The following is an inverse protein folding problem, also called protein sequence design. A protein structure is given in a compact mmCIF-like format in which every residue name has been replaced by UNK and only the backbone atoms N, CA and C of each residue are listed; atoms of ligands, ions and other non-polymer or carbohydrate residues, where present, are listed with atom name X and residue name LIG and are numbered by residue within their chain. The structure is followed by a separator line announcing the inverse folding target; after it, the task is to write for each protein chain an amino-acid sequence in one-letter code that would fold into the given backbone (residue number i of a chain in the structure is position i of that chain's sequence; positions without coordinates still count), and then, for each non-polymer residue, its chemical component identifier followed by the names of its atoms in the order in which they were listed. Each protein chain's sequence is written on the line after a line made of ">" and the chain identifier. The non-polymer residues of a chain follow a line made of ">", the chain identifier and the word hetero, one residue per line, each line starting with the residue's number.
data_IF_769345902106
#
_entry.id   IF_769345902106
#
_cell.length_a   1.000
_cell.length_b   1.000
_cell.length_c   1.000
_cell.angle_alpha   90.00
_cell.angle_beta   90.00
_cell.angle_gamma   90.00
#
_symmetry.space_group_name_H-M   'P 1'
#
loop_
_entity.id
_entity.type
_entity.pdbx_description
1 polymer ?
#
# COMPACT_ATOMS: atom_id res chain seq x y z
N UNK A 1 18.11 -46.78 -25.77
CA UNK A 1 19.75 -47.19 -25.13
C UNK A 1 20.75 -46.00 -25.64
N UNK A 2 21.36 -45.23 -24.67
CA UNK A 2 22.53 -44.82 -25.15
C UNK A 2 22.40 -42.73 -25.80
N UNK A 3 22.04 -41.96 -25.33
CA UNK A 3 23.56 -41.63 -24.71
C UNK A 3 23.86 -40.06 -23.76
N UNK A 4 23.97 -39.96 -22.84
CA UNK A 4 24.15 -38.88 -21.94
C UNK A 4 24.99 -37.86 -22.38
N UNK A 5 25.21 -36.72 -22.25
CA UNK A 5 25.89 -35.51 -22.36
C UNK A 5 26.04 -34.24 -21.72
N UNK A 6 26.37 -34.52 -20.45
CA UNK A 6 26.44 -33.36 -19.48
C UNK A 6 27.38 -32.36 -19.52
N UNK A 7 27.04 -31.28 -19.49
CA UNK A 7 27.91 -30.27 -19.98
C UNK A 7 27.89 -28.94 -18.54
N UNK A 8 28.66 -29.56 -17.71
CA UNK A 8 28.91 -29.21 -16.94
C UNK A 8 30.48 -28.40 -17.20
N UNK A 9 30.45 -27.16 -17.04
CA UNK A 9 32.04 -26.75 -16.24
C UNK A 9 32.17 -25.08 -16.48
N UNK A 10 31.79 -24.13 -15.24
CA UNK A 10 32.26 -22.80 -15.61
C UNK A 10 32.13 -21.98 -14.31
N UNK A 11 32.48 -22.37 -12.96
CA UNK A 11 32.96 -21.77 -11.62
C UNK A 11 33.90 -20.87 -12.04
N UNK A 12 33.28 -19.39 -11.55
CA UNK A 12 33.97 -18.87 -11.18
C UNK A 12 33.85 -17.72 -9.57
N UNK A 13 34.48 -18.29 -8.45
CA UNK A 13 34.61 -18.13 -7.12
C UNK A 13 35.47 -16.60 -7.02
N UNK A 14 35.14 -15.47 -6.58
CA UNK A 14 35.31 -14.06 -6.27
C UNK A 14 35.34 -14.02 -4.85
N UNK A 15 36.09 -14.69 -3.73
CA UNK A 15 36.17 -14.57 -2.15
C UNK A 15 36.19 -12.74 -2.00
N UNK A 16 35.30 -12.56 -0.97
CA UNK A 16 35.29 -11.42 0.31
C UNK A 16 36.97 -11.09 0.74
N UNK A 17 37.08 -9.54 0.20
CA UNK A 17 37.63 -8.77 0.58
C UNK A 17 37.39 -8.02 1.90
N UNK A 18 38.00 -8.37 3.32
CA UNK A 18 37.36 -7.22 4.41
C UNK A 18 38.72 -6.46 4.11
N UNK A 19 38.64 -5.36 4.40
CA UNK A 19 39.52 -3.90 4.57
C UNK A 19 38.87 -3.22 5.52
N UNK A 20 39.60 -3.20 6.55
CA UNK A 20 39.52 -2.07 7.69
C UNK A 20 39.81 -0.93 7.90
N UNK A 21 39.11 0.08 8.22
CA UNK A 21 39.43 1.54 9.13
C UNK A 21 39.62 2.13 8.86
N UNK A 22 39.68 3.49 8.98
CA UNK A 22 39.93 4.65 9.63
C UNK A 22 39.39 6.07 8.88
N UNK A 23 39.40 6.92 9.63
CA UNK A 23 38.43 8.55 9.94
C UNK A 23 39.13 9.11 8.75
N UNK A 24 38.26 10.18 8.05
CA UNK A 24 38.81 11.27 8.08
C UNK A 24 39.42 11.91 6.23
N UNK A 25 38.88 12.79 5.68
CA UNK A 25 38.76 13.10 4.73
C UNK A 25 37.36 13.57 3.64
N UNK A 26 37.33 14.82 3.63
CA UNK A 26 36.01 15.93 2.81
C UNK A 26 36.57 15.75 1.12
N UNK A 27 35.60 14.41 0.85
CA UNK A 27 35.49 14.59 -0.98
C UNK A 27 33.83 14.86 -0.59
N UNK A 28 33.99 16.10 -1.50
CA UNK A 28 32.64 16.25 -2.06
C UNK A 28 32.23 15.61 -3.07
N UNK A 29 31.68 14.65 -2.53
CA UNK A 29 30.94 13.58 -3.66
C UNK A 29 29.50 14.59 -3.85
N UNK A 30 29.42 15.29 -5.30
CA UNK A 30 28.03 15.60 -5.62
C UNK A 30 27.61 14.10 -5.70
N UNK A 31 26.68 13.78 -4.58
CA UNK A 31 25.95 13.10 -4.65
C UNK A 31 24.57 13.16 -5.40
N UNK A 32 25.08 12.49 -6.90
CA UNK A 32 23.54 12.11 -7.71
C UNK A 32 22.73 12.22 -6.33
N UNK A 33 20.87 12.48 -6.96
CA UNK A 33 20.24 12.12 -5.90
C UNK A 33 19.51 10.66 -5.84
N UNK A 34 20.23 9.88 -4.83
CA UNK A 34 19.93 8.34 -4.83
C UNK A 34 18.36 8.78 -5.03
N UNK A 35 17.85 6.95 -5.03
CA UNK A 35 16.38 7.36 -5.21
C UNK A 35 15.80 7.39 -3.46
N UNK A 36 15.10 8.38 -3.39
CA UNK A 36 14.93 8.98 -2.13
C UNK A 36 13.83 7.65 -1.70
N UNK A 37 14.79 7.27 -0.69
CA UNK A 37 13.98 5.97 0.41
C UNK A 37 12.74 6.34 1.19
N UNK A 38 11.88 5.71 0.47
CA UNK A 38 10.73 6.33 1.07
C UNK A 38 10.69 6.06 2.98
N UNK A 39 9.92 7.20 3.94
CA UNK A 39 10.25 7.27 5.10
C UNK A 39 9.65 5.93 5.56
N UNK A 40 10.35 5.14 6.91
CA UNK A 40 9.79 4.03 7.42
C UNK A 40 8.49 3.90 7.30
N UNK A 41 7.87 2.74 6.67
CA UNK A 41 6.32 2.38 7.08
C UNK A 41 5.22 3.68 5.67
N UNK A 42 5.88 3.83 4.92
CA UNK A 42 5.53 4.37 3.87
C UNK A 42 5.47 4.15 2.74
N UNK A 43 5.29 2.35 2.25
CA UNK A 43 5.97 1.55 1.32
C UNK A 43 4.27 1.25 0.85
N UNK A 44 4.41 0.96 -0.62
CA UNK A 44 3.38 0.54 -1.38
C UNK A 44 2.74 -0.88 -0.32
N UNK A 45 3.51 -1.81 0.38
CA UNK A 45 3.40 -2.73 1.16
C UNK A 45 2.43 -2.31 2.76
N UNK A 46 2.84 -1.03 3.13
CA UNK A 46 2.03 -0.26 4.56
C UNK A 46 0.71 -0.17 3.48
N UNK A 47 0.37 0.29 2.22
CA UNK A 47 -1.00 0.90 1.63
C UNK A 47 -1.45 -0.70 2.18
N UNK A 48 -0.81 -1.67 1.44
CA UNK A 48 -1.83 -3.37 0.73
C UNK A 48 -1.63 -3.46 2.34
N UNK A 49 -1.04 -3.35 3.50
CA UNK A 49 -1.32 -3.80 4.31
C UNK A 49 -2.93 -2.83 5.59
N UNK A 50 -2.60 -1.40 5.16
CA UNK A 50 -3.86 -0.67 5.62
C UNK A 50 -5.08 -1.18 4.55
N UNK A 51 -4.98 -1.41 3.75
CA UNK A 51 -6.33 -1.65 3.24
C UNK A 51 -7.11 -2.65 3.16
N UNK A 52 -5.77 -3.87 3.40
CA UNK A 52 -6.40 -5.30 3.85
C UNK A 52 -7.41 -4.89 5.27
N UNK A 53 -6.60 -4.34 5.84
CA UNK A 53 -7.24 -4.22 7.73
C UNK A 53 -8.79 -3.24 7.25
N UNK A 54 -8.67 -2.53 6.32
CA UNK A 54 -9.92 -1.53 6.55
C UNK A 54 -11.14 -2.43 5.62
N UNK A 55 -10.63 -3.21 4.50
CA UNK A 55 -11.46 -4.15 3.68
C UNK A 55 -12.05 -5.27 4.83
N UNK A 56 -11.25 -5.78 5.73
CA UNK A 56 -11.96 -6.88 6.54
C UNK A 56 -12.90 -5.99 7.88
N UNK A 57 -11.92 -4.89 7.62
CA UNK A 57 -13.33 -4.54 9.21
C UNK A 57 -14.51 -3.78 8.73
N UNK A 58 -14.59 -3.55 7.22
CA UNK A 58 -15.30 -2.60 6.71
C UNK A 58 -16.81 -4.26 6.46
N UNK A 59 -16.24 -5.31 6.39
CA UNK A 59 -16.93 -6.85 5.96
C UNK A 59 -17.68 -7.41 7.07
N UNK A 60 -16.85 -7.16 8.43
CA UNK A 60 -17.66 -7.22 9.81
C UNK A 60 -18.90 -6.45 10.21
N UNK A 61 -18.11 -4.73 9.67
CA UNK A 61 -19.55 -3.96 9.38
C UNK A 61 -20.78 -4.44 9.02
N UNK A 62 -20.79 -4.41 7.61
CA UNK A 62 -21.57 -4.70 6.69
C UNK A 62 -22.80 -5.99 7.01
N UNK A 63 -21.91 -6.99 7.37
CA UNK A 63 -22.13 -8.29 7.84
C UNK A 63 -23.14 -8.13 9.41
N UNK A 64 -23.12 -7.09 10.32
CA UNK A 64 -23.02 -6.88 11.45
C UNK A 64 -24.72 -5.98 10.91
N UNK A 65 -24.83 -4.98 9.93
CA UNK A 65 -25.45 -4.16 9.46
C UNK A 65 -26.19 -4.29 8.45
N UNK A 66 -27.08 -5.17 8.31
CA UNK A 66 -27.60 -5.65 7.27
C UNK A 66 -28.41 -4.65 6.45
N UNK A 67 -29.16 -3.40 6.70
CA UNK A 67 -29.37 -2.09 6.24
C UNK A 67 -28.34 -1.39 5.06
N UNK A 68 -27.56 -1.45 5.75
CA UNK A 68 -26.31 -0.86 5.38
C UNK A 68 -25.39 -1.68 4.45
N UNK A 69 -25.56 -2.77 4.65
CA UNK A 69 -25.20 -4.19 3.51
C UNK A 69 -26.26 -3.80 2.16
N UNK A 70 -27.45 -4.09 2.35
CA UNK A 70 -28.43 -3.78 1.46
C UNK A 70 -28.27 -2.69 0.40
N UNK A 71 -28.05 -1.72 1.44
CA UNK A 71 -27.82 0.11 1.03
C UNK A 71 -26.11 -0.31 -0.12
N UNK A 72 -25.70 -0.68 0.31
CA UNK A 72 -23.91 -0.78 -0.92
C UNK A 72 -24.33 -1.54 -1.68
N UNK A 73 -25.14 -2.55 -1.67
CA UNK A 73 -25.61 -4.04 -2.84
C UNK A 73 -26.37 -3.86 -3.53
N UNK A 74 -27.28 -2.72 -3.18
CA UNK A 74 -27.90 -2.37 -4.45
C UNK A 74 -27.30 -0.77 -5.26
N UNK A 75 -25.98 -0.37 -4.91
CA UNK A 75 -25.44 0.52 -5.61
C UNK A 75 -24.19 -0.48 -7.13
N UNK A 76 -24.42 -1.68 -6.87
CA UNK A 76 -24.12 -2.48 -8.23
C UNK A 76 -24.47 -1.99 -9.57
N UNK A 77 -23.33 -1.79 -10.53
CA UNK A 77 -24.05 -1.57 -12.23
C UNK A 77 -24.37 0.01 -11.89
N UNK A 78 -24.44 0.95 -10.92
CA UNK A 78 -24.38 1.82 -11.28
C UNK A 78 -23.11 2.78 -12.24
N UNK A 79 -23.34 3.68 -12.94
CA UNK A 79 -21.73 4.78 -13.22
C UNK A 79 -21.59 5.52 -11.72
N UNK A 80 -19.86 5.33 -11.65
CA UNK A 80 -19.54 5.60 -10.22
C UNK A 80 -20.00 7.12 -9.46
N UNK A 81 -20.70 8.25 -11.06
CA UNK A 81 -20.95 9.62 -10.83
C UNK A 81 -22.04 8.90 -9.65
N UNK A 82 -23.53 8.46 -9.99
CA UNK A 82 -24.83 8.07 -9.50
C UNK A 82 -24.63 7.49 -8.07
N UNK A 83 -23.49 6.45 -7.95
CA UNK A 83 -23.09 5.97 -6.73
C UNK A 83 -22.34 6.56 -5.43
N UNK A 84 -21.58 7.91 -6.21
CA UNK A 84 -21.05 8.94 -5.33
C UNK A 84 -22.47 9.78 -4.31
N UNK A 85 -22.80 10.06 -5.40
CA UNK A 85 -24.32 11.17 -5.27
C UNK A 85 -24.98 10.50 -3.82
N UNK A 86 -25.24 9.16 -4.43
CA UNK A 86 -26.30 8.56 -3.38
C UNK A 86 -25.54 7.98 -2.32
N UNK A 87 -24.03 7.55 -2.38
CA UNK A 87 -23.40 7.44 -0.63
C UNK A 87 -23.27 8.96 -0.12
N UNK A 88 -23.28 9.80 -0.66
CA UNK A 88 -23.25 11.38 0.19
C UNK A 88 -24.66 11.62 0.98
N UNK A 89 -26.01 11.51 -0.20
CA UNK A 89 -27.12 11.28 0.04
C UNK A 89 -27.43 9.81 1.58
N UNK A 90 -27.07 9.01 1.27
CA UNK A 90 -27.17 8.33 2.55
C UNK A 90 -26.81 8.03 3.79
N UNK A 91 -25.17 8.73 3.43
CA UNK A 91 -24.38 9.63 4.88
C UNK A 91 -25.10 10.61 5.27
N UNK A 92 -25.62 11.49 4.85
CA UNK A 92 -26.30 13.14 4.66
C UNK A 92 -27.86 12.44 6.02
N UNK A 93 -27.88 11.08 5.57
CA UNK A 93 -28.94 11.31 6.32
C UNK A 93 -28.74 10.08 7.40
N UNK A 94 -27.81 9.31 7.67
CA UNK A 94 -26.93 8.61 8.54
C UNK A 94 -25.70 9.17 9.07
N UNK A 95 -25.82 10.04 9.88
CA UNK A 95 -24.66 10.54 10.73
C UNK A 95 -23.97 9.50 11.85
N UNK A 96 -24.54 8.23 12.22
CA UNK A 96 -24.02 7.26 13.31
C UNK A 96 -23.30 6.70 11.90
N UNK A 97 -23.65 6.33 10.87
CA UNK A 97 -23.09 5.26 10.17
C UNK A 97 -22.28 5.81 8.97
N UNK A 98 -22.54 6.93 8.97
CA UNK A 98 -21.10 7.68 8.58
C UNK A 98 -19.81 8.15 9.36
N UNK A 99 -20.24 8.50 10.86
CA UNK A 99 -18.60 8.02 11.79
C UNK A 99 -18.47 6.67 12.06
N UNK A 100 -18.87 5.60 12.02
CA UNK A 100 -19.10 4.56 11.63
C UNK A 100 -17.67 3.89 11.15
N UNK A 101 -18.09 4.54 9.16
CA UNK A 101 -17.32 4.16 8.26
C UNK A 101 -16.39 4.68 8.27
N UNK A 102 -16.08 6.16 8.89
CA UNK A 102 -14.96 6.96 8.75
C UNK A 102 -13.75 6.48 10.09
N UNK A 103 -14.83 6.19 10.80
CA UNK A 103 -13.89 4.90 11.94
C UNK A 103 -12.84 4.07 11.26
N UNK A 104 -14.02 3.04 10.46
CA UNK A 104 -12.99 1.84 9.93
C UNK A 104 -11.90 2.35 8.82
N UNK A 105 -12.13 3.49 8.05
CA UNK A 105 -11.33 4.07 7.24
C UNK A 105 -9.91 5.04 8.28
N UNK A 106 -9.78 5.02 9.16
CA UNK A 106 -9.00 5.71 10.18
C UNK A 106 -7.30 5.12 9.71
N UNK A 107 -6.99 3.76 9.27
CA UNK A 107 -6.00 3.57 9.29
C UNK A 107 -5.08 4.15 7.62
N UNK A 108 -6.39 4.31 6.68
CA UNK A 108 -5.64 4.43 5.32
C UNK A 108 -5.81 6.04 5.64
N UNK A 109 -6.64 7.07 6.23
CA UNK A 109 -6.41 8.32 6.64
C UNK A 109 -4.82 8.77 7.65
N UNK A 110 -4.86 8.02 8.12
CA UNK A 110 -3.30 8.01 8.98
C UNK A 110 -2.30 8.32 8.11
N UNK A 111 -2.36 6.89 7.22
CA UNK A 111 -1.03 6.73 5.94
C UNK A 111 -0.83 7.65 5.65
N UNK A 112 -2.19 8.33 4.83
CA UNK A 112 -1.92 9.34 4.14
C UNK A 112 -1.72 10.72 4.96
N UNK A 113 -1.77 10.47 5.81
CA UNK A 113 -1.54 11.89 6.82
C UNK A 113 -0.01 11.89 7.16
N UNK A 114 0.68 10.93 7.33
CA UNK A 114 1.97 10.98 7.51
C UNK A 114 3.18 10.23 6.23
N UNK A 115 2.51 10.13 5.66
CA UNK A 115 3.68 9.45 4.31
C UNK A 115 3.18 10.68 3.31
N UNK A 116 2.60 11.61 3.27
CA UNK A 116 2.36 12.95 2.34
C UNK A 116 2.38 11.92 0.97
N UNK A 117 1.56 10.65 0.71
CA UNK A 117 0.86 10.07 -0.31
C UNK A 117 -0.19 10.90 -0.97
N UNK A 118 -0.07 12.42 -1.10
CA UNK A 118 -0.99 13.10 -1.92
C UNK A 118 -0.16 13.37 -2.84
N UNK A 119 1.04 13.23 -2.72
CA UNK A 119 2.32 13.43 -4.31
C UNK A 119 3.20 12.60 -5.03
N UNK A 120 3.12 11.25 -4.47
CA UNK A 120 3.77 10.35 -5.02
C UNK A 120 2.59 9.21 -5.99
N UNK A 121 2.39 9.57 -7.29
CA UNK A 121 1.97 8.55 -7.73
C UNK A 121 3.20 7.11 -7.71
N UNK A 122 1.82 6.37 -7.17
CA UNK A 122 2.82 4.62 -7.52
C UNK A 122 2.18 4.63 -8.61
N UNK A 123 2.71 5.00 -10.07
CA UNK A 123 2.46 4.57 -11.05
C UNK A 123 3.07 5.33 -12.24
N UNK A 124 4.63 4.70 -12.24
CA UNK A 124 5.24 5.00 -13.15
C UNK A 124 6.83 3.90 -13.00
#
# INVERSE_FOLDING_TARGET
>A
MLVSGRSLRGAVVGVIGASAMLLGGASIATAEPGPAVAPPNCTAGDLAVASGTVGTAMGDYLFSHPDVNDFFTSLRGQPNAEIHDRVQTYMDAHPQVESEITGIRQPLTDLRSRCDLAASPLGS
#
